data_IF_240636715458
#
_entry.id   IF_240636715458
#
_cell.length_a   1.000
_cell.length_b   1.000
_cell.length_c   1.000
_cell.angle_alpha   90.00
_cell.angle_beta   90.00
_cell.angle_gamma   90.00
#
_symmetry.space_group_name_H-M   'P 1'
#
loop_
_entity.id
_entity.type
_entity.pdbx_description
1 polymer ?
#
# COMPACT_ATOMS: atom_id res chain seq x y z
N UNK A 1 19.80 -21.44 -76.21
CA UNK A 1 20.09 -21.42 -75.36
C UNK A 1 19.04 -20.52 -74.26
N UNK A 2 19.08 -21.48 -73.09
CA UNK A 2 18.01 -20.17 -72.04
C UNK A 2 18.53 -20.03 -71.17
N UNK A 3 18.32 -19.10 -70.59
CA UNK A 3 19.80 -17.86 -69.53
C UNK A 3 18.60 -18.20 -68.57
N UNK A 4 18.02 -18.82 -67.65
CA UNK A 4 16.77 -18.46 -66.93
C UNK A 4 17.12 -17.39 -65.56
N UNK A 5 16.82 -17.05 -65.53
CA UNK A 5 16.71 -15.01 -64.68
C UNK A 5 16.16 -15.93 -63.42
N UNK A 6 16.79 -16.25 -62.17
CA UNK A 6 16.38 -16.61 -60.82
C UNK A 6 16.14 -14.91 -60.13
N UNK A 7 14.42 -14.94 -60.54
CA UNK A 7 13.99 -13.92 -59.66
C UNK A 7 14.51 -14.12 -58.06
N UNK A 8 15.46 -13.75 -57.25
CA UNK A 8 15.79 -13.51 -55.80
C UNK A 8 14.73 -12.79 -54.95
N UNK A 9 13.55 -13.30 -54.51
CA UNK A 9 12.79 -12.71 -53.82
C UNK A 9 13.36 -12.53 -51.81
N UNK A 10 13.68 -11.02 -52.41
CA UNK A 10 14.14 -11.17 -51.17
C UNK A 10 12.77 -10.56 -49.75
N UNK A 11 12.54 -11.36 -49.17
CA UNK A 11 11.65 -11.60 -48.58
C UNK A 11 12.25 -10.51 -47.23
N UNK A 12 11.37 -9.33 -47.48
CA UNK A 12 12.26 -8.89 -46.30
C UNK A 12 11.33 -8.73 -44.90
N UNK A 13 11.43 -9.68 -44.24
CA UNK A 13 10.52 -9.73 -43.22
C UNK A 13 10.73 -8.64 -42.14
N UNK A 14 9.77 -7.74 -41.77
CA UNK A 14 10.15 -6.80 -41.18
C UNK A 14 9.19 -7.01 -39.70
N UNK A 15 10.44 -7.57 -39.05
CA UNK A 15 10.09 -7.69 -37.58
C UNK A 15 10.20 -6.67 -36.98
N UNK A 16 9.06 -5.93 -37.00
CA UNK A 16 8.03 -5.18 -35.94
C UNK A 16 8.42 -5.66 -34.31
N UNK A 17 9.46 -5.44 -33.86
CA UNK A 17 9.50 -5.54 -32.26
C UNK A 17 8.62 -4.64 -31.64
N UNK A 18 7.50 -4.97 -31.41
CA UNK A 18 6.86 -3.96 -30.66
C UNK A 18 7.01 -4.46 -29.09
N UNK A 19 8.04 -3.13 -28.73
CA UNK A 19 9.00 -2.68 -27.34
C UNK A 19 7.33 -1.95 -26.64
N UNK A 20 6.84 -2.91 -26.35
CA UNK A 20 5.87 -2.87 -25.43
C UNK A 20 6.73 -2.76 -24.08
N UNK A 21 7.15 -1.41 -23.84
CA UNK A 21 7.24 -0.39 -22.48
C UNK A 21 6.23 -0.49 -21.77
N UNK A 22 6.05 -1.43 -21.11
CA UNK A 22 5.27 -2.09 -20.08
C UNK A 22 6.58 -1.52 -18.74
N UNK A 23 5.76 -0.47 -18.83
CA UNK A 23 6.35 0.28 -17.30
C UNK A 23 5.81 -0.70 -16.41
N UNK A 24 6.83 -2.16 -16.01
CA UNK A 24 6.64 -2.80 -14.58
C UNK A 24 6.89 -1.39 -13.80
N UNK A 25 4.97 -1.22 -13.26
CA UNK A 25 5.31 -0.29 -11.74
C UNK A 25 5.67 -1.36 -11.10
N UNK A 26 6.88 -1.54 -10.38
CA UNK A 26 7.63 -1.49 -9.26
C UNK A 26 6.69 -1.23 -7.92
N UNK A 27 5.31 -2.14 -8.20
CA UNK A 27 4.47 -2.36 -6.95
C UNK A 27 5.09 -2.45 -5.71
N UNK A 28 5.83 -1.65 -5.11
CA UNK A 28 6.56 -1.85 -3.30
C UNK A 28 5.04 -2.83 -3.02
N UNK A 29 5.90 -4.03 -2.59
CA UNK A 29 5.15 -5.08 -1.89
C UNK A 29 4.21 -4.62 -0.89
N UNK A 30 3.01 -5.17 -0.85
CA UNK A 30 1.50 -4.56 -0.70
C UNK A 30 1.89 -4.13 1.10
N UNK A 31 2.82 -4.87 1.88
CA UNK A 31 3.28 -4.75 3.05
C UNK A 31 3.75 -3.29 3.53
N UNK A 32 4.45 -2.90 2.63
CA UNK A 32 5.46 -2.20 2.93
C UNK A 32 4.21 -0.31 2.33
N UNK A 33 2.87 -0.75 2.14
CA UNK A 33 2.45 0.59 2.05
C UNK A 33 2.01 0.99 3.40
N UNK A 34 1.58 2.26 3.35
CA UNK A 34 0.56 2.90 4.06
C UNK A 34 -0.09 1.96 4.02
N UNK A 35 -1.27 1.71 4.80
CA UNK A 35 -2.58 1.59 5.29
C UNK A 35 -3.24 2.31 6.34
N UNK A 36 -4.48 3.19 5.41
CA UNK A 36 -5.49 3.75 6.40
C UNK A 36 -6.31 2.96 6.75
N UNK A 37 -7.11 3.00 8.68
CA UNK A 37 -7.95 1.65 8.94
C UNK A 37 -8.83 2.82 9.30
N UNK A 38 -10.61 2.36 9.06
CA UNK A 38 -11.75 3.40 9.92
C UNK A 38 -12.50 2.04 10.28
N UNK A 39 -11.75 2.61 11.96
CA UNK A 39 -11.55 1.50 13.22
C UNK A 39 -13.53 2.10 13.84
N UNK A 40 -14.75 1.48 13.94
CA UNK A 40 -15.74 2.33 14.84
C UNK A 40 -15.76 1.65 15.99
N UNK A 41 -15.82 2.83 17.09
CA UNK A 41 -15.69 3.00 18.42
C UNK A 41 -14.23 3.17 18.57
N UNK A 42 -13.42 3.41 18.12
CA UNK A 42 -11.68 3.77 18.37
C UNK A 42 -11.33 4.57 19.57
N UNK A 43 -11.14 4.10 20.80
CA UNK A 43 -11.11 4.73 21.83
C UNK A 43 -9.28 5.52 21.88
N UNK A 44 -9.30 6.32 22.73
CA UNK A 44 -7.57 6.59 23.16
C UNK A 44 -6.70 5.49 23.42
N UNK A 45 -7.40 4.96 24.59
CA UNK A 45 -6.94 3.72 25.22
C UNK A 45 -6.06 2.77 23.93
N UNK A 46 -7.58 2.14 22.83
CA UNK A 46 -6.99 1.45 22.11
C UNK A 46 -6.02 2.00 20.85
N UNK A 47 -5.75 3.12 20.69
CA UNK A 47 -5.04 3.76 19.57
C UNK A 47 -3.23 3.81 20.79
N UNK A 48 -3.08 4.29 21.91
CA UNK A 48 -2.21 4.33 22.69
C UNK A 48 -1.68 2.69 23.00
N UNK A 49 -2.60 2.10 23.42
CA UNK A 49 -1.96 0.39 23.40
C UNK A 49 -1.70 0.16 21.69
N UNK A 50 -2.00 0.15 20.75
CA UNK A 50 -1.63 -0.44 19.31
C UNK A 50 -0.75 0.35 19.37
N UNK A 51 -0.54 1.63 19.66
CA UNK A 51 1.13 2.56 19.33
C UNK A 51 2.11 1.67 19.88
N UNK A 52 1.73 1.56 21.82
CA UNK A 52 2.99 1.11 22.17
C UNK A 52 3.21 -0.72 21.66
N UNK A 53 2.40 -1.23 21.22
CA UNK A 53 2.79 -2.72 20.29
C UNK A 53 3.42 -2.75 19.31
N UNK A 54 3.04 -1.71 18.84
CA UNK A 54 3.89 -1.30 16.82
C UNK A 54 5.25 -0.73 16.99
N UNK A 55 5.40 -0.18 18.58
CA UNK A 55 7.29 0.42 18.88
C UNK A 55 7.70 -0.83 19.22
N UNK A 56 6.85 -1.97 20.31
CA UNK A 56 7.74 -2.83 20.61
C UNK A 56 8.13 -3.79 18.76
N UNK A 57 7.06 -4.07 18.19
CA UNK A 57 7.03 -4.90 17.02
C UNK A 57 8.14 -4.19 15.92
N UNK A 58 8.38 -2.83 15.93
CA UNK A 58 9.41 -2.19 15.41
C UNK A 58 9.32 -1.85 13.91
N UNK A 59 8.73 -2.32 13.36
CA UNK A 59 8.05 -2.52 11.73
C UNK A 59 6.85 -1.50 10.94
N UNK A 60 6.00 -0.79 12.13
CA UNK A 60 4.72 -0.02 12.01
C UNK A 60 4.73 1.10 12.86
N UNK A 61 4.02 2.03 12.46
CA UNK A 61 4.19 3.15 13.70
C UNK A 61 2.69 3.89 12.89
N UNK A 62 2.08 4.23 13.98
CA UNK A 62 0.71 5.40 13.99
C UNK A 62 1.22 6.49 13.17
N UNK A 63 1.07 6.93 12.12
CA UNK A 63 1.21 8.12 11.65
C UNK A 63 0.48 9.00 11.77
N UNK A 64 -1.08 8.86 11.57
CA UNK A 64 -1.92 9.66 11.94
C UNK A 64 -2.69 8.90 12.98
N UNK A 65 -3.53 9.59 13.45
CA UNK A 65 -4.92 9.20 14.62
C UNK A 65 -6.06 9.85 14.86
N UNK A 66 -7.19 9.68 14.53
CA UNK A 66 -7.53 10.26 14.63
C UNK A 66 -9.14 9.72 15.38
N UNK A 67 -9.30 9.63 16.97
CA UNK A 67 -10.55 9.06 17.66
C UNK A 67 -12.19 9.89 17.28
N UNK A 68 -12.15 10.76 17.29
CA UNK A 68 -12.99 11.27 16.83
C UNK A 68 -14.32 10.74 15.47
N UNK A 69 -12.93 10.41 14.02
CA UNK A 69 -13.51 9.91 13.00
C UNK A 69 -13.21 8.63 13.13
N UNK A 70 -12.59 7.62 14.07
CA UNK A 70 -12.51 6.60 13.94
C UNK A 70 -11.38 5.96 13.27
N UNK A 71 -10.83 7.44 13.01
CA UNK A 71 -8.90 6.94 11.81
C UNK A 71 -7.91 6.39 12.32
N UNK A 72 -6.88 5.33 11.82
CA UNK A 72 -5.78 5.16 12.06
C UNK A 72 -5.12 5.35 10.63
N UNK A 73 -3.86 5.80 10.55
CA UNK A 73 -3.18 5.52 9.53
C UNK A 73 -1.92 4.99 9.85
N UNK A 74 -1.16 3.80 9.19
CA UNK A 74 -0.14 2.86 9.63
C UNK A 74 0.92 3.03 8.58
N UNK A 75 1.68 3.58 8.85
CA UNK A 75 3.13 3.28 8.14
C UNK A 75 4.29 2.64 8.66
N UNK A 76 5.05 1.90 7.59
CA UNK A 76 6.01 0.87 7.64
C UNK A 76 7.07 2.28 7.80
N UNK A 77 8.06 1.74 8.99
CA UNK A 77 9.29 2.36 9.35
C UNK A 77 10.29 1.75 8.35
N UNK A 78 10.96 2.95 7.95
CA UNK A 78 11.99 3.01 6.35
C UNK A 78 13.33 2.37 6.67
N UNK A 79 13.81 2.24 8.39
CA UNK A 79 14.71 1.80 8.42
C UNK A 79 14.69 0.31 9.33
N UNK A 80 13.69 -0.56 9.02
CA UNK A 80 13.17 -1.88 9.73
C UNK A 80 13.90 -2.90 8.81
N UNK A 81 14.61 -2.96 8.24
CA UNK A 81 15.30 -3.90 7.10
C UNK A 81 14.56 -4.18 6.27
N UNK A 82 14.75 -5.81 5.67
CA UNK A 82 14.69 -6.30 4.63
C UNK A 82 13.67 -7.35 4.98
N UNK A 83 13.50 -7.61 6.20
CA UNK A 83 12.14 -8.63 7.47
C UNK A 83 11.10 -7.22 7.18
N UNK A 84 11.27 -6.29 7.16
CA UNK A 84 9.71 -5.66 7.12
C UNK A 84 8.89 -5.67 5.84
N UNK A 85 9.61 -6.46 4.75
CA UNK A 85 8.76 -6.53 3.62
C UNK A 85 7.88 -7.21 3.62
N UNK A 86 7.84 -8.31 4.68
CA UNK A 86 6.71 -9.26 4.59
C UNK A 86 5.61 -9.35 5.45
N UNK A 87 6.17 -8.67 7.23
CA UNK A 87 5.26 -8.20 8.23
C UNK A 87 3.97 -7.28 7.67
N UNK A 88 3.17 -8.17 7.84
CA UNK A 88 1.75 -7.07 8.21
C UNK A 88 1.66 -6.46 9.29
N UNK A 89 1.01 -5.35 9.78
CA UNK A 89 0.48 -4.64 10.94
C UNK A 89 -0.74 -5.27 11.44
N UNK A 90 -1.80 -5.66 10.48
CA UNK A 90 -2.77 -6.00 10.85
C UNK A 90 -3.31 -7.20 12.07
N UNK A 91 -2.03 -8.23 12.11
CA UNK A 91 -2.13 -8.96 13.62
C UNK A 91 -2.07 -8.49 14.89
N UNK A 92 -1.20 -7.27 14.87
CA UNK A 92 -1.39 -6.29 15.73
C UNK A 92 -2.68 -5.56 16.49
N UNK A 93 -2.91 -4.72 15.26
CA UNK A 93 -4.44 -4.15 15.00
C UNK A 93 -5.23 -5.16 15.71
N UNK A 94 -5.72 -6.18 15.22
CA UNK A 94 -6.50 -7.76 15.60
C UNK A 94 -6.32 -7.97 17.01
N UNK A 95 -4.71 -8.17 17.75
CA UNK A 95 -4.77 -8.12 19.14
C UNK A 95 -5.64 -7.23 19.91
N UNK A 96 -5.83 -5.59 19.72
CA UNK A 96 -6.32 -4.53 20.32
C UNK A 96 -7.49 -4.11 20.21
N UNK A 97 -7.91 -4.16 18.50
CA UNK A 97 -9.14 -3.94 18.32
C UNK A 97 -10.04 -5.20 17.67
N UNK A 98 -11.30 -5.20 17.80
CA UNK A 98 -11.98 -6.50 17.61
C UNK A 98 -12.40 -6.06 15.82
N UNK A 99 -11.63 -7.15 15.20
CA UNK A 99 -11.95 -7.18 13.51
C UNK A 99 -13.18 -6.44 12.82
N UNK A 100 -14.03 -6.76 13.45
CA UNK A 100 -15.84 -7.18 13.24
C UNK A 100 -15.71 -5.05 13.29
N UNK A 101 -15.27 -4.65 13.97
CA UNK A 101 -15.23 -2.79 13.77
C UNK A 101 -14.35 -2.10 12.73
N UNK A 102 -13.37 -2.84 12.09
CA UNK A 102 -12.31 -2.50 11.19
C UNK A 102 -12.65 -2.71 9.76
N UNK A 103 -12.10 -1.46 9.02
CA UNK A 103 -12.21 -1.76 7.71
C UNK A 103 -11.07 -1.13 6.90
N UNK A 104 -10.71 -1.21 5.65
CA UNK A 104 -9.79 -0.88 5.10
C UNK A 104 -9.99 0.54 4.64
N UNK A 105 -9.92 1.74 4.34
CA UNK A 105 -9.86 3.05 4.04
C UNK A 105 -9.01 2.87 2.70
N UNK A 106 -9.18 3.48 1.23
CA UNK A 106 -8.64 4.16 0.82
C UNK A 106 -8.17 6.20 0.67
N UNK A 107 -8.47 6.48 1.57
CA UNK A 107 -7.96 8.00 2.35
C UNK A 107 -6.30 7.49 2.63
N UNK A 108 -5.69 8.43 1.72
CA UNK A 108 -4.68 8.79 2.38
C UNK A 108 -4.59 9.77 3.32
N UNK A 109 -3.44 10.42 3.85
CA UNK A 109 -3.17 10.99 5.03
C UNK A 109 -4.27 12.48 5.11
N UNK A 110 -3.69 12.77 3.88
CA UNK A 110 -4.47 14.02 3.97
C UNK A 110 -6.18 14.26 3.88
N UNK A 111 -6.15 13.27 3.27
CA UNK A 111 -8.10 13.14 3.49
C UNK A 111 -8.53 12.79 4.41
N UNK A 112 -7.43 11.64 5.10
CA UNK A 112 -8.01 11.62 6.89
C UNK A 112 -7.80 12.47 7.56
N UNK A 113 -6.81 13.17 7.60
CA UNK A 113 -6.66 14.55 8.32
C UNK A 113 -7.56 15.36 8.27
N UNK A 114 -8.32 15.54 6.93
CA UNK A 114 -9.52 16.65 6.64
C UNK A 114 -11.03 16.19 6.93
N UNK A 115 -10.97 14.53 6.84
CA UNK A 115 -12.44 13.73 7.69
C UNK A 115 -12.26 14.16 9.33
N UNK A 116 -10.77 14.26 9.84
CA UNK A 116 -10.87 14.32 11.28
C UNK A 116 -10.97 15.91 11.74
N UNK A 117 -10.99 16.84 10.45
CA UNK A 117 -11.22 18.41 11.21
C UNK A 117 -12.45 18.47 10.63
N UNK A 118 -13.15 17.95 10.17
CA UNK A 118 -15.08 17.80 10.14
C UNK A 118 -15.44 17.10 11.00
N UNK A 119 -14.70 16.06 11.61
CA UNK A 119 -15.30 15.35 12.77
C UNK A 119 -15.27 15.90 14.61
N UNK A 120 -14.55 16.87 14.45
CA UNK A 120 -14.47 17.58 15.08
C UNK A 120 -14.91 18.90 15.30
N UNK A 121 -15.58 19.31 14.10
CA UNK A 121 -16.31 20.09 14.02
C UNK A 121 -17.83 20.61 14.26
N UNK A 122 -18.42 18.76 14.54
CA UNK A 122 -19.57 18.55 14.68
C UNK A 122 -20.42 18.22 15.88
#
# INVERSE_FOLDING_TARGET
MQYRVLCLHLAATLTVILLSNGKASAQAPLDRQAMTLQVRGLTAAMRDGLAQDLKQDGYYKIAFACVPAGILVLEPITNAGTRSATVSALPLVYQRIDRNTISTSELDRNAAEARCAEARNR
#
